data_IF_046572399335
#
_entry.id   IF_046572399335
#
_cell.length_a   1.000
_cell.length_b   1.000
_cell.length_c   1.000
_cell.angle_alpha   90.00
_cell.angle_beta   90.00
_cell.angle_gamma   90.00
#
_symmetry.space_group_name_H-M   'P 1'
#
loop_
_entity.id
_entity.type
_entity.pdbx_description
1 polymer ?
#
# COMPACT_ATOMS: atom_id res chain seq x y z
N UNK A 1 39.30 16.39 -20.92
CA UNK A 1 38.25 16.93 -22.01
C UNK A 1 36.68 16.22 -22.25
N UNK A 2 36.90 15.32 -21.00
CA UNK A 2 35.70 14.53 -21.45
C UNK A 2 34.22 14.91 -20.22
N UNK A 3 34.84 15.80 -19.22
CA UNK A 3 33.46 16.86 -18.81
C UNK A 3 32.49 17.58 -19.21
N UNK A 4 33.02 18.35 -20.41
CA UNK A 4 32.50 19.03 -20.97
C UNK A 4 31.27 19.04 -21.99
N UNK A 5 31.38 17.66 -22.29
CA UNK A 5 30.29 17.10 -23.37
C UNK A 5 29.48 16.12 -22.47
N UNK A 6 30.05 15.49 -21.39
CA UNK A 6 28.86 14.60 -20.28
C UNK A 6 27.88 15.85 -19.78
N UNK A 7 28.84 17.29 -19.56
CA UNK A 7 27.88 18.35 -18.71
C UNK A 7 26.87 18.46 -19.79
N UNK A 8 27.01 19.03 -21.36
CA UNK A 8 26.36 19.49 -22.36
C UNK A 8 24.91 18.23 -22.68
N UNK A 9 25.70 17.03 -22.38
CA UNK A 9 24.21 15.94 -22.64
C UNK A 9 23.50 15.87 -21.46
N UNK A 10 23.91 15.97 -20.14
CA UNK A 10 23.10 16.33 -18.59
C UNK A 10 22.01 17.51 -19.16
N UNK A 11 22.35 18.58 -19.50
CA UNK A 11 21.55 19.63 -19.93
C UNK A 11 20.47 19.78 -21.02
N UNK A 12 20.68 19.05 -22.15
CA UNK A 12 20.10 18.67 -22.94
C UNK A 12 18.60 17.49 -22.21
N UNK A 13 18.94 16.69 -21.31
CA UNK A 13 18.55 15.40 -21.09
C UNK A 13 17.29 16.19 -19.78
N UNK A 14 18.07 17.32 -19.14
CA UNK A 14 16.90 18.17 -18.60
C UNK A 14 15.53 18.96 -18.68
N UNK A 15 16.48 19.65 -19.89
CA UNK A 15 15.35 20.45 -20.96
C UNK A 15 14.29 19.64 -21.23
N UNK A 16 14.67 18.45 -22.23
CA UNK A 16 13.91 17.39 -22.76
C UNK A 16 12.83 16.83 -21.35
N UNK A 17 13.16 16.86 -19.99
CA UNK A 17 12.16 16.28 -19.36
C UNK A 17 11.99 17.42 -18.81
N UNK A 18 12.03 18.60 -18.82
CA UNK A 18 10.89 19.66 -18.60
C UNK A 18 10.00 19.80 -19.62
N UNK A 19 10.76 20.19 -20.73
CA UNK A 19 9.60 19.89 -21.89
C UNK A 19 7.98 18.67 -21.47
N UNK A 20 8.57 17.66 -21.66
CA UNK A 20 7.90 16.22 -21.23
C UNK A 20 6.80 16.52 -20.63
N UNK A 21 6.95 17.48 -19.29
CA UNK A 21 6.50 17.37 -18.04
C UNK A 21 5.48 18.89 -18.35
N UNK A 22 5.85 19.50 -18.75
CA UNK A 22 5.05 20.77 -19.39
C UNK A 22 3.58 19.80 -20.05
N UNK A 23 4.44 19.36 -21.45
CA UNK A 23 2.94 18.69 -21.88
C UNK A 23 2.11 17.95 -20.98
N UNK A 24 3.01 17.53 -20.10
CA UNK A 24 1.84 16.00 -18.88
C UNK A 24 0.68 17.07 -18.81
N UNK A 25 1.43 18.48 -17.85
CA UNK A 25 0.71 19.02 -17.07
C UNK A 25 -1.00 19.58 -17.47
N UNK A 26 -0.40 19.99 -19.42
CA UNK A 26 -1.05 20.68 -20.10
C UNK A 26 -2.60 19.06 -20.10
N UNK A 27 -1.71 18.07 -20.77
CA UNK A 27 -3.03 17.05 -21.11
C UNK A 27 -3.67 16.42 -19.53
N UNK A 28 -2.85 17.23 -18.22
CA UNK A 28 -3.33 16.70 -17.08
C UNK A 28 -4.84 17.52 -16.87
N UNK A 29 -4.28 18.53 -17.29
CA UNK A 29 -5.13 19.78 -17.22
C UNK A 29 -6.63 19.52 -18.13
N UNK A 30 -6.24 19.44 -19.10
CA UNK A 30 -7.27 19.14 -20.05
C UNK A 30 -8.54 17.86 -19.59
N UNK A 31 -7.44 16.33 -18.94
CA UNK A 31 -8.17 15.75 -18.18
C UNK A 31 -9.20 15.53 -17.27
N UNK A 32 -8.59 16.71 -16.24
CA UNK A 32 -9.39 17.15 -15.08
C UNK A 32 -10.85 17.97 -15.77
N UNK A 33 -10.55 18.78 -16.79
CA UNK A 33 -11.47 20.00 -17.69
C UNK A 33 -12.52 18.96 -17.94
N UNK A 34 -12.14 17.74 -18.46
CA UNK A 34 -13.25 16.48 -19.15
C UNK A 34 -13.85 15.61 -18.01
N UNK A 35 -13.51 15.68 -16.85
CA UNK A 35 -13.93 14.83 -15.73
C UNK A 35 -13.58 13.39 -15.73
N UNK A 36 -12.29 12.97 -16.52
CA UNK A 36 -11.72 11.42 -17.52
C UNK A 36 -10.90 11.18 -16.31
N UNK A 37 -10.35 12.11 -15.25
CA UNK A 37 -9.60 11.60 -14.20
C UNK A 37 -10.17 10.57 -12.97
N UNK A 38 -10.31 9.52 -13.49
CA UNK A 38 -10.77 8.39 -12.61
C UNK A 38 -9.88 7.82 -11.45
N UNK A 39 -9.66 8.50 -10.46
CA UNK A 39 -9.24 7.40 -9.04
C UNK A 39 -9.19 5.74 -9.40
N UNK A 40 -8.47 5.37 -8.70
CA UNK A 40 -8.45 3.85 -8.08
C UNK A 40 -10.03 3.55 -8.09
N UNK A 41 -10.88 2.91 -8.49
CA UNK A 41 -12.03 2.29 -7.90
C UNK A 41 -12.30 1.84 -7.04
N UNK A 42 -13.13 2.78 -5.42
CA UNK A 42 -12.89 1.78 -4.65
C UNK A 42 -13.26 0.56 -4.28
N UNK A 43 -12.48 -0.31 -3.44
CA UNK A 43 -12.52 -2.11 -3.35
C UNK A 43 -14.35 -1.92 -3.04
N UNK A 44 -14.50 -1.48 -2.14
CA UNK A 44 -16.13 -1.73 -1.47
C UNK A 44 -16.56 -0.76 -2.24
N UNK A 45 -18.30 -0.95 -1.89
CA UNK A 45 -19.74 0.00 -2.46
C UNK A 45 -19.46 1.26 -1.08
N UNK A 46 -20.27 1.94 -1.39
CA UNK A 46 -20.43 2.68 0.24
C UNK A 46 -21.40 1.72 0.84
N UNK A 47 -22.61 1.30 0.43
CA UNK A 47 -23.17 0.74 1.60
C UNK A 47 -22.10 -0.39 1.68
N UNK A 48 -21.58 -0.88 1.53
CA UNK A 48 -20.38 -1.76 1.90
C UNK A 48 -19.31 -1.22 3.52
N UNK A 49 -18.95 -0.20 2.79
CA UNK A 49 -18.30 1.01 3.51
C UNK A 49 -19.20 1.31 4.83
N UNK A 50 -19.99 1.18 4.44
CA UNK A 50 -21.11 1.92 5.85
C UNK A 50 -21.74 0.68 6.74
N UNK A 51 -21.59 -0.42 6.25
CA UNK A 51 -21.91 -1.53 6.98
C UNK A 51 -20.49 -2.04 7.84
N UNK A 52 -19.57 -1.73 6.62
CA UNK A 52 -17.99 -1.95 7.69
C UNK A 52 -18.12 -0.95 9.14
N UNK A 53 -17.97 0.31 8.63
CA UNK A 53 -17.45 1.15 9.83
C UNK A 53 -18.70 0.88 11.03
N UNK A 54 -20.21 0.26 10.83
CA UNK A 54 -20.97 -0.29 11.57
C UNK A 54 -20.85 -0.75 12.41
N UNK A 55 -20.22 -2.59 11.73
CA UNK A 55 -19.79 -3.58 12.55
C UNK A 55 -18.26 -3.07 13.12
N UNK A 56 -17.50 -2.35 12.63
CA UNK A 56 -16.40 -2.36 13.29
C UNK A 56 -16.61 -1.17 14.64
N UNK A 57 -17.41 -0.26 14.76
CA UNK A 57 -18.38 -0.11 15.82
C UNK A 57 -18.84 -0.56 16.95
N UNK A 58 -19.54 -1.88 16.46
CA UNK A 58 -19.82 -2.98 17.37
C UNK A 58 -18.96 -3.56 17.93
N UNK A 59 -17.39 -3.23 17.74
CA UNK A 59 -16.41 -4.04 18.49
C UNK A 59 -16.17 -5.46 17.67
N UNK A 60 -16.53 -5.10 16.59
CA UNK A 60 -16.16 -7.08 16.01
C UNK A 60 -14.15 -6.89 15.47
N UNK A 61 -13.54 -7.79 15.53
CA UNK A 61 -12.33 -7.54 14.58
C UNK A 61 -11.85 -7.44 13.64
N UNK A 62 -11.24 -6.42 13.28
CA UNK A 62 -11.14 -5.93 12.04
C UNK A 62 -10.58 -6.98 11.05
N UNK A 63 -9.64 -8.33 11.68
CA UNK A 63 -9.45 -9.42 10.97
C UNK A 63 -10.31 -10.28 10.27
N UNK A 64 -11.94 -10.58 10.80
CA UNK A 64 -12.57 -10.82 10.74
C UNK A 64 -13.60 -9.96 9.63
N UNK A 65 -13.94 -9.01 9.78
CA UNK A 65 -14.35 -8.16 8.46
C UNK A 65 -13.57 -8.34 7.52
N UNK A 66 -11.92 -8.09 7.37
CA UNK A 66 -11.18 -8.23 6.16
C UNK A 66 -11.20 -9.24 5.75
N UNK A 67 -11.96 -10.43 5.91
CA UNK A 67 -12.00 -12.22 5.54
C UNK A 67 -13.09 -11.65 4.85
N UNK A 68 -14.26 -11.42 4.91
CA UNK A 68 -15.86 -11.38 5.18
C UNK A 68 -16.02 -10.57 3.59
N UNK A 69 -14.96 -9.33 4.11
CA UNK A 69 -15.38 -8.38 2.62
C UNK A 69 -14.19 -8.59 1.75
N UNK A 70 -13.75 -9.59 1.53
CA UNK A 70 -12.57 -9.71 0.56
C UNK A 70 -11.37 -8.76 0.48
N UNK A 71 -11.24 -8.06 1.82
CA UNK A 71 -10.16 -6.74 1.39
C UNK A 71 -8.78 -6.96 2.45
N UNK A 72 -7.82 -6.50 1.93
CA UNK A 72 -6.58 -6.42 3.55
C UNK A 72 -6.93 -5.80 4.33
N UNK A 73 -7.03 -6.10 5.70
CA UNK A 73 -6.58 -5.60 6.54
C UNK A 73 -6.39 -4.06 7.03
N UNK A 74 -5.00 -4.24 5.79
CA UNK A 74 -4.71 -2.18 5.43
C UNK A 74 -6.07 -1.34 4.68
N UNK A 75 -6.38 -1.85 3.91
CA UNK A 75 -7.50 -1.53 3.37
C UNK A 75 -8.68 -1.32 4.75
N UNK A 76 -9.30 -2.12 5.48
CA UNK A 76 -10.40 -2.07 6.27
C UNK A 76 -9.91 -0.16 7.38
N UNK A 77 -8.30 -0.53 7.86
CA UNK A 77 -8.00 0.48 8.55
C UNK A 77 -7.99 1.83 7.58
N UNK A 78 -8.20 1.94 6.31
CA UNK A 78 -8.06 2.61 5.64
C UNK A 78 -9.63 3.78 5.32
N UNK A 79 -10.58 2.38 5.56
CA UNK A 79 -12.30 2.72 5.52
C UNK A 79 -12.37 3.37 7.35
N UNK A 80 -12.01 2.62 8.22
CA UNK A 80 -11.85 3.28 9.53
C UNK A 80 -11.22 4.78 9.73
N UNK A 81 -10.49 5.21 9.08
CA UNK A 81 -9.81 6.50 9.52
C UNK A 81 -11.00 7.41 8.95
N UNK A 82 -11.17 8.61 9.91
CA UNK A 82 -11.95 9.56 9.28
C UNK A 82 -11.38 10.26 8.41
N UNK A 83 -12.50 10.65 7.16
CA UNK A 83 -11.56 10.86 6.20
C UNK A 83 -11.03 12.27 5.61
N UNK A 84 -9.80 12.09 5.92
CA UNK A 84 -9.03 13.72 5.10
C UNK A 84 -8.94 13.29 3.53
N UNK A 85 -10.18 12.27 2.99
CA UNK A 85 -9.75 11.49 1.45
C UNK A 85 -11.16 11.84 0.64
N UNK A 86 -11.57 13.01 0.91
CA UNK A 86 -12.70 13.19 -0.16
C UNK A 86 -12.21 12.99 -1.60
N UNK A 87 -12.46 12.43 -2.47
CA UNK A 87 -11.96 12.67 -3.89
C UNK A 87 -10.35 12.14 -4.13
N UNK A 88 -10.15 11.68 -5.56
CA UNK A 88 -9.15 11.73 -5.66
C UNK A 88 -8.06 12.82 -5.09
N UNK A 89 -6.88 12.50 -4.80
CA UNK A 89 -5.86 13.34 -4.10
C UNK A 89 -5.37 13.76 -5.50
N UNK A 90 -5.78 15.64 -5.91
CA UNK A 90 -5.14 16.12 -6.59
C UNK A 90 -4.36 16.51 -5.86
N UNK A 91 -2.96 16.51 -6.20
CA UNK A 91 -2.32 17.18 -5.26
C UNK A 91 -3.11 19.13 -5.59
N UNK A 92 -3.16 19.57 -4.86
CA UNK A 92 -3.31 20.81 -5.21
C UNK A 92 -2.06 22.05 -4.42
N UNK A 93 -1.28 21.15 -4.86
CA UNK A 93 -0.24 21.38 -4.28
C UNK A 93 0.88 21.31 -4.77
N UNK A 94 2.25 22.21 -5.36
CA UNK A 94 3.30 21.84 -6.47
C UNK A 94 3.92 21.25 -5.91
N UNK A 95 4.35 19.70 -6.09
CA UNK A 95 5.83 18.83 -6.08
C UNK A 95 6.33 20.01 -6.06
N UNK A 96 7.21 20.07 -4.62
CA UNK A 96 8.61 20.72 -4.46
C UNK A 96 9.48 19.72 -4.44
N UNK A 97 10.13 19.61 -6.01
CA UNK A 97 10.98 19.33 -5.87
C UNK A 97 12.14 19.74 -5.03
N UNK A 98 12.50 19.34 -3.88
CA UNK A 98 13.35 20.08 -3.02
C UNK A 98 13.43 19.79 -1.63
N UNK A 99 11.95 19.23 -1.45
CA UNK A 99 12.35 18.43 0.39
C UNK A 99 13.48 17.91 0.22
N UNK A 100 14.70 18.29 1.02
CA UNK A 100 15.28 17.49 1.80
C UNK A 100 14.85 15.85 2.67
N UNK A 101 14.79 14.86 2.29
CA UNK A 101 14.20 13.44 2.82
C UNK A 101 14.80 13.82 4.50
N UNK A 102 13.34 14.11 4.98
CA UNK A 102 13.86 14.35 6.40
C UNK A 102 14.38 12.54 6.93
N UNK A 103 15.57 12.87 7.38
CA UNK A 103 16.24 11.93 7.70
C UNK A 103 16.08 11.03 8.67
N UNK A 104 15.90 9.30 7.96
CA UNK A 104 15.12 8.57 8.97
C UNK A 104 15.97 8.04 10.35
N UNK A 105 15.83 8.99 11.43
CA UNK A 105 16.26 8.36 12.47
C UNK A 105 16.06 6.89 12.45
N UNK A 106 16.91 6.71 12.79
CA UNK A 106 17.09 4.92 12.93
C UNK A 106 16.69 4.65 14.59
N UNK A 107 15.40 5.28 14.84
CA UNK A 107 15.33 4.75 16.91
C UNK A 107 16.12 3.23 16.55
N UNK A 108 17.22 3.06 16.79
CA UNK A 108 18.02 1.66 17.56
C UNK A 108 17.30 0.94 18.58
N UNK A 109 16.26 1.79 18.86
CA UNK A 109 15.36 0.74 20.01
C UNK A 109 14.89 -0.27 18.94
N UNK A 110 15.79 -1.34 18.37
CA UNK A 110 15.55 -2.50 18.17
C UNK A 110 14.42 -3.46 19.83
N UNK A 111 13.40 -3.05 19.67
CA UNK A 111 12.16 -3.70 20.07
C UNK A 111 13.42 -5.12 21.12
N UNK A 112 13.65 -5.05 22.24
CA UNK A 112 13.63 -6.44 22.98
C UNK A 112 12.66 -7.20 23.07
N UNK A 113 12.05 -8.27 21.96
CA UNK A 113 11.05 -9.42 22.14
C UNK A 113 11.80 -10.26 23.04
N UNK A 114 12.10 -10.22 24.30
CA UNK A 114 11.62 -11.57 25.12
C UNK A 114 10.87 -11.68 24.99
N UNK A 115 10.13 -12.41 23.97
CA UNK A 115 8.79 -13.13 24.09
C UNK A 115 9.46 -14.32 24.98
N UNK A 116 8.10 -15.08 26.11
CA UNK A 116 8.73 -16.08 27.22
C UNK A 116 8.19 -17.27 26.66
N UNK A 117 7.78 -17.35 25.14
CA UNK A 117 7.15 -17.86 24.71
C UNK A 117 7.52 -18.81 23.19
N UNK A 118 9.28 -18.38 23.15
CA UNK A 118 9.83 -19.06 22.09
C UNK A 118 9.92 -20.76 22.31
N UNK A 119 9.41 -21.59 21.56
CA UNK A 119 10.27 -22.52 21.71
C UNK A 119 11.83 -22.84 20.89
N UNK A 120 12.64 -23.38 20.81
CA UNK A 120 13.78 -23.58 20.04
C UNK A 120 13.36 -24.21 19.22
N UNK A 121 13.84 -23.55 17.81
CA UNK A 121 13.58 -23.80 16.23
C UNK A 121 13.57 -25.30 15.98
N UNK A 122 14.10 -26.44 16.98
CA UNK A 122 13.73 -27.79 16.40
C UNK A 122 12.88 -28.16 16.43
N UNK A 123 12.12 -27.27 17.59
CA UNK A 123 10.73 -28.08 18.34
C UNK A 123 9.93 -27.08 17.08
N UNK A 124 9.91 -26.37 16.58
CA UNK A 124 8.79 -25.43 15.75
C UNK A 124 9.01 -26.23 14.46
N UNK A 125 9.86 -27.10 13.82
CA UNK A 125 10.40 -27.92 12.72
C UNK A 125 9.63 -29.15 12.71
N UNK A 126 9.72 -29.73 14.11
CA UNK A 126 9.27 -30.95 14.31
C UNK A 126 7.68 -31.19 14.55
N UNK A 127 7.08 -29.71 15.20
CA UNK A 127 5.75 -29.92 15.27
C UNK A 127 4.59 -29.36 13.87
N UNK A 128 5.83 -28.36 12.95
CA UNK A 128 5.53 -28.51 11.36
C UNK A 128 5.43 -30.17 10.42
N UNK A 129 6.24 -31.17 10.99
CA UNK A 129 6.49 -32.32 10.54
C UNK A 129 5.43 -33.47 11.19
N UNK A 130 4.77 -33.08 12.67
CA UNK A 130 3.71 -33.69 13.17
C UNK A 130 2.27 -33.25 12.72
N UNK A 131 1.96 -31.54 12.29
CA UNK A 131 1.09 -31.67 11.83
C UNK A 131 0.67 -31.66 10.10
N UNK A 132 2.13 -32.11 9.29
CA UNK A 132 2.01 -32.47 8.22
C UNK A 132 1.46 -33.97 7.84
N UNK A 133 2.06 -35.06 9.35
CA UNK A 133 1.91 -36.58 8.93
C UNK A 133 0.26 -36.63 9.13
N UNK A 134 -0.55 -35.75 9.87
CA UNK A 134 -1.40 -35.56 10.48
C UNK A 134 -3.18 -35.08 9.07
N UNK A 135 -2.63 -34.73 8.26
CA UNK A 135 -2.75 -34.33 7.07
C UNK A 135 -3.07 -35.13 5.57
N UNK A 136 -5.18 -35.70 5.33
CA UNK A 136 -4.66 -35.98 4.42
C UNK A 136 -4.62 -36.07 2.86
N UNK A 137 -3.74 -36.33 2.11
CA UNK A 137 -3.28 -35.43 1.07
C UNK A 137 -4.47 -35.33 0.25
N UNK A 138 -5.63 -36.45 -0.25
CA UNK A 138 -6.62 -36.14 -0.32
C UNK A 138 -7.53 -35.07 -0.21
N UNK A 139 -7.79 -34.08 0.82
CA UNK A 139 -7.74 -33.08 1.29
C UNK A 139 -7.67 -31.92 0.44
N UNK A 140 -6.70 -31.67 -0.37
CA UNK A 140 -6.65 -30.73 -1.05
C UNK A 140 -6.75 -30.74 -2.30
N UNK A 141 -7.19 -31.62 -3.28
CA UNK A 141 -8.21 -32.05 -4.33
C UNK A 141 -9.34 -31.54 -4.46
N UNK A 142 -10.26 -31.90 -3.48
CA UNK A 142 -11.32 -31.48 -3.25
C UNK A 142 -11.73 -30.11 -3.16
N UNK A 143 -10.64 -29.06 -2.66
CA UNK A 143 -10.82 -27.62 -2.65
C UNK A 143 -10.57 -26.85 -3.78
N UNK A 144 -10.52 -27.31 -4.90
CA UNK A 144 -10.06 -26.71 -5.92
C UNK A 144 -10.74 -27.17 -7.32
N UNK A 145 -11.84 -27.73 -7.00
CA UNK A 145 -12.89 -28.07 -8.25
C UNK A 145 -14.05 -27.16 -7.57
#
# INVERSE_FOLDING_TARGET
>A
MANLRLSAMGAFAEFERALILERQREGIAAAKQRGSYTCRKPALTTEQAQQLRERAAAGEKESSLAREFGISRKAVYSYLRPAAITGCPTPAHPIQLGGSRPERRHTRNRCQKSSPDRLPERQVVKRLLERRAGQDPAAWNRRSA
#
